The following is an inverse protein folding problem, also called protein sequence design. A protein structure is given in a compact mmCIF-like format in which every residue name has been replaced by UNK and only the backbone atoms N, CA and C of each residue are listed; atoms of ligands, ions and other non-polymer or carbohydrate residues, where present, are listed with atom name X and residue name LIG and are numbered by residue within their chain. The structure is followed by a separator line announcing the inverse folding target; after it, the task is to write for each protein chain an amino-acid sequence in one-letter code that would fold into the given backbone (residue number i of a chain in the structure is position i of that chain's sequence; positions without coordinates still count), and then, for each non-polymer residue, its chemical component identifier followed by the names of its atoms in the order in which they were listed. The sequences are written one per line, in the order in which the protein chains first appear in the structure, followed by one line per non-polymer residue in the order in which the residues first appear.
data_IF_505199319143
#
_entry.id   IF_505199319143
#
_cell.length_a   1.000
_cell.length_b   1.000
_cell.length_c   1.000
_cell.angle_alpha   90.00
_cell.angle_beta   90.00
_cell.angle_gamma   90.00
#
_symmetry.space_group_name_H-M   'P 1'
#
loop_
_entity.id
_entity.type
_entity.pdbx_description
1 polymer ?
#
# COMPACT_ATOMS: atom_id res chain seq x y z
N UNK A 1 -20.20 21.10 35.95
CA UNK A 1 -20.65 20.43 35.07
C UNK A 1 -20.60 20.70 33.74
N UNK A 2 -18.90 20.71 32.49
CA UNK A 2 -19.16 21.73 31.55
C UNK A 2 -19.04 20.06 30.47
N UNK A 3 -20.22 20.63 29.80
CA UNK A 3 -20.40 19.61 28.45
C UNK A 3 -19.27 20.37 27.15
N UNK A 4 -18.76 19.79 26.65
CA UNK A 4 -18.12 19.52 25.78
C UNK A 4 -18.73 19.37 24.81
N UNK A 5 -18.75 20.26 23.57
CA UNK A 5 -19.72 20.36 22.67
C UNK A 5 -18.94 20.38 21.42
N UNK A 6 -18.48 18.77 20.81
CA UNK A 6 -17.81 18.43 19.81
C UNK A 6 -18.34 19.01 18.25
N UNK A 7 -17.26 20.25 17.61
CA UNK A 7 -17.74 20.59 16.56
C UNK A 7 -17.63 19.50 15.46
N UNK A 8 -18.29 19.25 14.51
CA UNK A 8 -18.33 18.29 13.50
C UNK A 8 -17.40 19.05 12.27
N UNK A 9 -17.06 20.32 12.35
CA UNK A 9 -17.14 21.18 10.88
C UNK A 9 -15.61 21.17 10.64
N UNK A 10 -14.39 20.48 10.88
CA UNK A 10 -13.23 20.38 10.45
C UNK A 10 -13.01 19.62 9.08
N UNK A 11 -13.50 20.05 7.82
CA UNK A 11 -12.74 20.30 6.87
C UNK A 11 -12.07 18.66 6.07
N UNK A 12 -12.60 18.20 5.48
CA UNK A 12 -12.41 16.65 4.84
C UNK A 12 -11.83 17.15 3.46
N UNK A 13 -10.85 18.09 3.66
CA UNK A 13 -9.76 18.12 2.36
C UNK A 13 -8.95 16.99 1.87
N UNK A 14 -9.22 15.98 0.94
CA UNK A 14 -8.06 14.97 1.04
C UNK A 14 -7.03 15.80 -0.04
N UNK A 15 -6.00 16.53 0.45
CA UNK A 15 -5.08 16.98 -0.26
C UNK A 15 -4.10 15.50 -0.52
N UNK A 16 -4.12 15.40 -1.75
CA UNK A 16 -3.15 14.09 -2.34
C UNK A 16 -1.83 14.67 -1.90
N UNK A 17 -1.08 14.01 -1.03
CA UNK A 17 0.45 13.96 -0.92
C UNK A 17 1.13 14.31 -2.27
N UNK A 18 2.00 15.05 -1.95
CA UNK A 18 2.84 15.84 -3.29
C UNK A 18 3.90 14.09 -3.63
N UNK A 19 4.17 13.78 -5.06
CA UNK A 19 5.01 13.05 -5.31
C UNK A 19 6.18 13.13 -4.61
N UNK A 20 6.52 12.82 -3.72
CA UNK A 20 8.24 12.70 -3.24
C UNK A 20 8.46 12.47 -1.74
N UNK A 21 7.61 12.56 -0.66
CA UNK A 21 7.46 12.70 1.03
C UNK A 21 6.62 12.41 1.60
N UNK A 22 6.49 11.39 2.08
CA UNK A 22 5.78 11.32 3.24
C UNK A 22 6.95 11.68 4.51
N UNK A 23 6.55 12.47 5.06
CA UNK A 23 7.63 13.05 6.26
C UNK A 23 7.02 11.67 7.37
N UNK A 24 6.21 10.90 7.30
CA UNK A 24 5.90 9.83 8.21
C UNK A 24 6.71 8.51 8.04
N UNK A 25 7.37 7.84 8.78
CA UNK A 25 7.67 6.69 8.36
C UNK A 25 7.03 5.75 8.09
N UNK A 26 6.75 5.20 6.42
CA UNK A 26 5.98 3.99 5.79
C UNK A 26 5.87 2.90 6.93
N UNK A 27 4.47 2.39 6.86
CA UNK A 27 4.32 1.34 8.23
C UNK A 27 5.38 0.32 7.53
N UNK A 28 5.69 -0.62 8.56
CA UNK A 28 6.51 -1.26 8.40
C UNK A 28 5.83 -2.48 7.59
N UNK A 29 4.43 -2.53 7.66
CA UNK A 29 3.31 -3.82 7.14
C UNK A 29 3.33 -3.66 6.01
N UNK A 30 3.09 -4.67 5.06
CA UNK A 30 2.75 -4.77 3.90
C UNK A 30 2.01 -6.15 3.55
N UNK A 31 1.77 -6.36 2.53
CA UNK A 31 0.96 -7.43 1.53
C UNK A 31 1.33 -7.61 0.29
N UNK A 32 1.57 -9.08 0.15
CA UNK A 32 1.59 -9.63 -1.01
C UNK A 32 0.48 -10.03 -1.98
N UNK A 33 0.56 -9.90 -3.21
CA UNK A 33 -0.61 -9.79 -3.99
C UNK A 33 -0.21 -10.43 -5.41
N UNK A 34 -0.34 -11.14 -6.11
CA UNK A 34 -0.38 -11.57 -7.95
C UNK A 34 -0.82 -10.73 -8.46
N UNK A 35 -0.24 -9.94 -9.26
CA UNK A 35 -0.81 -8.46 -10.39
C UNK A 35 0.32 -8.79 -11.45
N UNK A 36 -0.24 -8.66 -12.65
CA UNK A 36 1.15 -8.46 -13.95
C UNK A 36 1.80 -9.40 -14.41
N UNK A 37 1.54 -10.66 -13.92
CA UNK A 37 2.66 -12.27 -14.19
C UNK A 37 3.36 -12.07 -13.17
N UNK A 38 3.11 -11.48 -12.28
CA UNK A 38 4.64 -11.35 -10.85
C UNK A 38 4.00 -11.11 -9.58
N UNK A 39 4.50 -11.69 -8.42
CA UNK A 39 4.10 -10.99 -7.08
C UNK A 39 4.42 -9.68 -6.26
N UNK A 40 3.98 -8.92 -6.68
CA UNK A 40 4.01 -7.60 -5.75
C UNK A 40 3.97 -7.28 -4.33
N UNK A 41 4.68 -6.62 -3.95
CA UNK A 41 4.59 -5.84 -2.80
C UNK A 41 3.64 -4.82 -2.79
N UNK A 42 2.79 -4.40 -1.72
CA UNK A 42 1.85 -3.02 -1.50
C UNK A 42 2.03 -2.61 -0.29
N UNK A 43 1.67 -1.54 -0.04
CA UNK A 43 1.19 -1.03 1.56
C UNK A 43 0.16 -1.44 2.28
N UNK A 44 0.20 -2.03 4.10
CA UNK A 44 -0.97 -2.63 4.09
C UNK A 44 -2.27 -1.92 3.84
N UNK A 45 -2.16 -0.77 4.20
CA UNK A 45 -3.38 0.75 3.71
C UNK A 45 -4.49 0.00 2.36
N UNK A 46 -3.75 -0.79 1.52
CA UNK A 46 -4.39 -0.79 -0.02
C UNK A 46 -4.83 -2.26 0.21
N UNK A 47 -4.89 -3.32 0.92
CA UNK A 47 -5.08 -4.15 1.38
C UNK A 47 -6.66 -4.83 1.55
N UNK A 48 -7.67 -4.02 1.50
CA UNK A 48 -9.03 -4.08 1.29
C UNK A 48 -9.58 -3.35 0.44
N UNK A 49 -8.62 -2.01 -0.42
CA UNK A 49 -9.37 -1.79 -1.86
C UNK A 49 -10.31 -2.77 -2.43
N UNK A 50 -11.36 -2.47 -3.05
CA UNK A 50 -11.91 -3.20 -4.34
C UNK A 50 -10.94 -3.65 -5.46
N UNK A 51 -11.39 -4.48 -6.20
CA UNK A 51 -10.81 -4.74 -7.60
C UNK A 51 -10.98 -3.56 -8.19
N UNK A 52 -10.39 -3.21 -9.22
CA UNK A 52 -10.42 -1.83 -10.31
C UNK A 52 -9.60 -0.91 -9.77
N UNK A 53 -9.00 -0.80 -8.34
CA UNK A 53 -8.62 0.29 -7.87
C UNK A 53 -7.39 1.06 -7.95
N UNK A 54 -6.26 1.54 -8.34
CA UNK A 54 -4.94 2.05 -8.51
C UNK A 54 -4.12 1.21 -6.62
N UNK A 55 -3.49 0.66 -6.68
CA UNK A 55 -2.47 0.47 -5.83
C UNK A 55 -1.24 1.06 -5.77
N UNK A 56 -0.21 1.60 -5.20
CA UNK A 56 1.01 2.06 -5.06
C UNK A 56 1.94 0.71 -4.45
N UNK A 57 2.44 -0.10 -5.08
CA UNK A 57 3.82 -1.27 -4.84
C UNK A 57 4.85 -1.03 -4.75
N UNK A 58 5.43 -1.58 -3.75
CA UNK A 58 6.86 -1.49 -3.15
C UNK A 58 7.86 -1.01 -4.30
N UNK A 59 7.99 -1.48 -5.69
CA UNK A 59 8.74 -0.86 -6.44
C UNK A 59 8.33 -0.16 -7.07
N UNK A 60 7.20 0.86 -6.35
CA UNK A 60 6.75 2.25 -7.09
C UNK A 60 5.53 2.04 -8.26
N UNK A 61 5.50 1.38 -8.80
CA UNK A 61 4.33 0.64 -9.91
C UNK A 61 3.18 1.33 -8.84
N UNK A 62 2.46 2.29 -10.30
CA UNK A 62 0.85 2.11 -10.05
C UNK A 62 0.14 1.06 -10.73
N UNK A 63 -0.59 -0.04 -9.90
CA UNK A 63 -1.35 -1.19 -10.51
C UNK A 63 -2.52 -0.97 -10.50
N UNK A 64 -3.51 -1.31 -11.27
CA UNK A 64 -5.00 -1.96 -11.03
C UNK A 64 -5.37 -3.28 -10.25
N UNK A 65 -5.63 -3.00 -9.34
CA UNK A 65 -6.23 -4.34 -8.56
C UNK A 65 -7.01 -5.13 -9.42
N UNK A 66 -6.32 -6.15 -9.31
CA UNK A 66 -7.32 -7.57 -10.16
C UNK A 66 -7.42 -8.18 -9.15
N UNK A 67 -8.82 -9.25 -9.48
CA UNK A 67 -9.27 -10.55 -8.51
C UNK A 67 -8.23 -11.33 -8.77
N UNK A 68 -7.55 -12.28 -7.91
CA UNK A 68 -6.81 -13.62 -8.04
C UNK A 68 -7.14 -14.68 -8.22
N UNK A 69 -6.80 -15.45 -8.69
CA UNK A 69 -6.75 -16.73 -8.22
C UNK A 69 -5.80 -17.33 -7.61
N UNK A 70 -6.10 -19.30 -7.29
CA UNK A 70 -4.77 -19.74 -6.77
C UNK A 70 -3.53 -19.92 -7.79
N UNK A 71 -3.92 -20.37 -9.20
CA UNK A 71 -2.47 -20.53 -9.40
C UNK A 71 -1.83 -19.05 -9.92
N UNK A 72 -2.37 -18.21 -9.91
CA UNK A 72 -1.61 -16.27 -9.81
C UNK A 72 -0.66 -16.51 -8.66
N UNK A 73 -1.00 -17.16 -7.39
CA UNK A 73 0.43 -16.85 -6.64
C UNK A 73 1.48 -17.63 -6.80
N UNK A 74 1.68 -18.26 -7.81
CA UNK A 74 2.63 -19.32 -8.16
C UNK A 74 3.52 -18.44 -8.89
N UNK A 75 2.94 -17.37 -9.73
CA UNK A 75 4.02 -16.40 -10.36
C UNK A 75 5.33 -16.20 -9.35
N UNK A 76 6.48 -15.38 -10.35
CA UNK A 76 7.52 -15.04 -9.95
C UNK A 76 6.88 -13.90 -9.10
N UNK A 77 8.18 -13.94 -8.29
CA UNK A 77 8.28 -12.08 -6.82
C UNK A 77 8.71 -11.31 -7.53
N UNK A 78 8.39 -10.44 -7.53
CA UNK A 78 8.96 -9.20 -8.13
C UNK A 78 10.23 -8.50 -7.21
N UNK A 79 11.53 -8.79 -7.82
CA UNK A 79 12.93 -8.31 -7.50
C UNK A 79 12.76 -7.10 -6.40
N UNK A 80 12.19 -6.24 -7.06
CA UNK A 80 12.80 -4.90 -6.05
C UNK A 80 11.49 -4.86 -5.42
N UNK A 81 10.11 -5.83 -5.07
CA UNK A 81 9.28 -5.55 -3.98
C UNK A 81 10.27 -6.16 -2.91
N UNK A 82 10.40 -7.11 -3.63
CA UNK A 82 11.22 -8.42 -1.99
C UNK A 82 12.29 -7.68 -1.39
N UNK A 83 13.37 -7.03 -2.66
CA UNK A 83 14.42 -6.01 -1.76
C UNK A 83 13.47 -5.00 -1.01
N UNK A 84 12.60 -4.64 -1.65
CA UNK A 84 11.81 -3.30 -0.42
C UNK A 84 11.75 -3.82 0.95
N UNK A 85 10.65 -4.75 0.36
CA UNK A 85 10.49 -5.70 1.40
C UNK A 85 11.43 -5.81 2.51
N UNK A 86 12.65 -6.56 2.48
CA UNK A 86 13.67 -6.55 3.07
C UNK A 86 13.83 -5.82 3.84
N UNK A 87 14.06 -4.25 3.18
CA UNK A 87 14.45 -3.01 3.93
C UNK A 87 13.55 -2.93 4.74
N UNK A 88 12.07 -3.01 4.33
CA UNK A 88 11.09 -2.42 5.60
C UNK A 88 10.92 -3.25 6.55
N UNK A 89 11.52 -4.69 6.39
CA UNK A 89 11.27 -5.58 8.14
C UNK A 89 12.87 -5.55 8.60
N UNK A 90 13.84 -4.63 7.93
CA UNK A 90 15.14 -4.64 8.56
C UNK A 90 16.10 -5.88 8.28
N UNK A 91 15.90 -6.55 7.36
CA UNK A 91 16.81 -7.70 6.62
C UNK A 91 18.01 -7.09 6.09
N UNK A 92 17.52 -5.77 5.39
CA UNK A 92 18.75 -5.24 4.70
C UNK A 92 18.73 -3.52 5.18
N UNK A 93 19.98 -3.35 5.48
CA UNK A 93 20.48 -1.80 5.44
C UNK A 93 21.05 -1.21 4.67
#
# INVERSE_FOLDING_TARGET
MTTIRYDHERSSTVHPDPPGASTFPQPRSFFWLPIDGQRHAAGIRDRYLPSGKLITTLCGQQLTRARVTDTEWLWPTCRECWSAAETRVGLRG
#
